data_IF_954435969853
#
_entry.id   IF_954435969853
#
_cell.length_a   1.000
_cell.length_b   1.000
_cell.length_c   1.000
_cell.angle_alpha   90.00
_cell.angle_beta   90.00
_cell.angle_gamma   90.00
#
_symmetry.space_group_name_H-M   'P 1'
#
loop_
_entity.id
_entity.type
_entity.pdbx_description
1 polymer ?
#
# COMPACT_ATOMS: atom_id res chain seq x y z
N UNK A 1 -67.52 -58.08 5.25
CA UNK A 1 -66.27 -57.69 6.50
C UNK A 1 -65.44 -56.90 6.02
N UNK A 2 -65.12 -55.64 6.12
CA UNK A 2 -64.02 -54.76 4.83
C UNK A 2 -63.64 -53.53 5.44
N UNK A 3 -64.18 -53.59 6.82
CA UNK A 3 -64.13 -51.78 7.50
C UNK A 3 -62.60 -51.67 8.85
N UNK A 4 -62.39 -52.89 9.30
CA UNK A 4 -61.50 -53.11 10.22
C UNK A 4 -59.83 -52.85 9.26
N UNK A 5 -60.30 -53.99 8.00
CA UNK A 5 -58.22 -54.15 7.59
C UNK A 5 -58.01 -52.66 6.71
N UNK A 6 -59.37 -51.92 5.93
CA UNK A 6 -58.73 -50.55 5.77
C UNK A 6 -58.78 -49.33 6.51
N UNK A 7 -59.16 -49.66 8.14
CA UNK A 7 -58.81 -48.78 8.73
C UNK A 7 -56.99 -48.82 9.60
N UNK A 8 -56.62 -50.50 9.81
CA UNK A 8 -55.26 -50.87 9.68
C UNK A 8 -54.50 -50.03 8.48
N UNK A 9 -54.95 -50.13 7.03
CA UNK A 9 -54.16 -49.81 6.16
C UNK A 9 -54.39 -48.15 5.99
N UNK A 10 -55.09 -47.81 6.37
CA UNK A 10 -55.19 -46.00 6.44
C UNK A 10 -53.97 -45.54 8.08
N UNK A 11 -54.19 -46.50 8.95
CA UNK A 11 -53.23 -46.01 9.42
C UNK A 11 -51.96 -46.43 9.46
N UNK A 12 -51.55 -47.68 8.85
CA UNK A 12 -50.20 -47.77 8.40
C UNK A 12 -49.95 -46.75 7.23
N UNK A 13 -50.29 -46.51 6.30
CA UNK A 13 -50.23 -45.38 5.61
C UNK A 13 -49.98 -43.72 5.98
N UNK A 14 -50.57 -43.32 7.20
CA UNK A 14 -50.18 -42.84 8.37
C UNK A 14 -48.75 -42.43 8.83
N UNK A 15 -48.77 -43.75 8.97
CA UNK A 15 -47.88 -43.52 10.12
C UNK A 15 -46.15 -43.45 8.70
N UNK A 16 -46.63 -44.26 7.80
CA UNK A 16 -45.48 -44.23 6.47
C UNK A 16 -45.16 -42.78 6.30
N UNK A 17 -46.19 -42.17 5.70
CA UNK A 17 -46.26 -40.94 5.46
C UNK A 17 -45.40 -39.77 6.74
N UNK A 18 -45.56 -40.03 7.68
CA UNK A 18 -45.39 -39.28 8.97
C UNK A 18 -44.06 -39.67 9.18
N UNK A 19 -43.43 -41.35 8.62
CA UNK A 19 -42.07 -41.44 8.35
C UNK A 19 -40.89 -40.81 7.55
N UNK A 20 -42.29 -40.71 6.14
CA UNK A 20 -41.29 -40.04 5.21
C UNK A 20 -41.25 -38.19 5.38
N UNK A 21 -42.16 -37.56 6.16
CA UNK A 21 -42.35 -36.34 6.37
C UNK A 21 -41.02 -36.19 7.17
N UNK A 22 -40.50 -37.09 8.20
CA UNK A 22 -39.83 -36.72 9.33
C UNK A 22 -38.01 -36.87 8.40
N UNK A 23 -38.08 -37.84 7.92
CA UNK A 23 -37.21 -37.99 6.77
C UNK A 23 -36.42 -36.96 5.86
N UNK A 24 -37.32 -36.20 5.56
CA UNK A 24 -37.24 -35.13 4.41
C UNK A 24 -36.82 -34.13 5.47
N UNK A 25 -37.41 -34.19 6.81
CA UNK A 25 -37.23 -32.78 7.13
C UNK A 25 -35.91 -32.96 8.04
N UNK A 26 -35.16 -33.83 8.14
CA UNK A 26 -33.62 -34.25 8.75
C UNK A 26 -33.12 -34.27 7.70
N UNK A 27 -33.34 -34.80 6.16
CA UNK A 27 -32.41 -34.17 4.92
C UNK A 27 -32.38 -32.65 4.74
N UNK A 28 -33.26 -32.24 4.97
CA UNK A 28 -33.38 -30.45 4.97
C UNK A 28 -32.39 -30.02 5.94
N UNK A 29 -32.48 -30.39 6.77
CA UNK A 29 -31.41 -29.98 8.04
C UNK A 29 -30.34 -29.86 7.54
N UNK A 30 -29.84 -31.52 7.22
CA UNK A 30 -28.36 -31.65 7.33
C UNK A 30 -27.80 -30.73 6.23
N UNK A 31 -28.62 -30.49 4.64
CA UNK A 31 -28.46 -29.80 3.31
C UNK A 31 -28.41 -28.32 3.89
N UNK A 32 -29.06 -27.67 4.59
CA UNK A 32 -28.96 -26.41 5.46
C UNK A 32 -27.72 -26.56 5.98
N UNK A 33 -27.21 -27.35 6.75
CA UNK A 33 -26.12 -26.93 8.10
C UNK A 33 -24.89 -27.21 7.04
N UNK A 34 -24.90 -28.46 5.90
CA UNK A 34 -24.04 -28.61 4.66
C UNK A 34 -23.58 -26.94 3.85
N UNK A 35 -24.78 -26.46 3.51
CA UNK A 35 -24.69 -25.35 3.17
C UNK A 35 -23.95 -23.74 3.84
N UNK A 36 -24.09 -23.76 5.06
CA UNK A 36 -23.76 -23.04 5.91
C UNK A 36 -22.58 -22.92 6.21
N UNK A 37 -21.57 -24.61 6.54
CA UNK A 37 -20.46 -24.55 6.28
C UNK A 37 -19.62 -24.72 5.44
N UNK A 38 -20.19 -24.98 4.36
CA UNK A 38 -19.49 -24.31 2.79
C UNK A 38 -19.22 -22.75 2.38
N UNK A 39 -20.66 -22.25 2.91
CA UNK A 39 -20.42 -20.87 3.02
C UNK A 39 -19.00 -20.07 3.98
N UNK A 40 -19.16 -20.70 5.13
CA UNK A 40 -18.24 -19.74 5.85
C UNK A 40 -17.14 -20.76 5.87
N UNK A 41 -16.44 -21.57 5.44
CA UNK A 41 -15.20 -22.12 4.16
C UNK A 41 -15.04 -20.90 3.03
N UNK A 42 -15.88 -20.50 1.92
CA UNK A 42 -15.63 -20.17 0.93
C UNK A 42 -15.28 -18.26 1.65
N UNK A 43 -16.29 -17.54 2.87
CA UNK A 43 -15.42 -16.54 3.42
C UNK A 43 -14.38 -16.53 4.21
N UNK A 44 -13.61 -17.47 4.91
CA UNK A 44 -12.66 -17.80 5.21
C UNK A 44 -11.56 -17.80 4.02
N UNK A 45 -11.65 -18.67 3.30
CA UNK A 45 -10.90 -18.57 1.74
C UNK A 45 -10.64 -17.37 1.29
N UNK A 46 -11.63 -16.53 0.94
CA UNK A 46 -11.94 -15.40 0.62
C UNK A 46 -10.81 -14.03 1.62
N UNK A 47 -11.61 -14.43 2.90
CA UNK A 47 -10.62 -13.45 3.83
C UNK A 47 -9.12 -13.53 3.76
N UNK A 48 -8.61 -14.79 3.45
CA UNK A 48 -7.33 -14.94 3.54
C UNK A 48 -6.31 -14.97 2.18
N UNK A 49 -7.22 -15.19 1.39
CA UNK A 49 -6.58 -14.52 -0.19
C UNK A 49 -6.60 -13.22 -0.38
N UNK A 50 -7.52 -12.47 0.55
CA UNK A 50 -7.24 -10.87 0.41
C UNK A 50 -6.66 -10.86 1.34
N UNK A 51 -5.77 -11.27 2.28
CA UNK A 51 -5.15 -10.90 3.50
C UNK A 51 -3.82 -10.82 2.58
N UNK A 52 -3.36 -12.45 1.92
CA UNK A 52 -2.34 -12.49 0.89
C UNK A 52 -1.94 -11.70 0.09
N UNK A 53 -2.85 -11.25 -0.55
CA UNK A 53 -2.78 -10.13 -1.45
C UNK A 53 -2.77 -8.65 -1.46
N UNK A 54 -3.17 -8.12 -0.09
CA UNK A 54 -2.73 -6.97 0.61
C UNK A 54 -1.24 -7.03 1.08
N UNK A 55 -1.15 -8.43 1.53
CA UNK A 55 0.63 -8.05 1.69
C UNK A 55 1.39 -8.10 1.18
N UNK A 56 1.26 -9.08 -0.15
CA UNK A 56 2.29 -8.88 -1.28
C UNK A 56 2.24 -7.20 -1.98
N UNK A 57 0.77 -6.81 -2.15
CA UNK A 57 0.86 -5.33 -2.49
C UNK A 57 2.05 -4.61 -1.50
N UNK A 58 1.67 -4.82 -0.01
CA UNK A 58 2.41 -4.14 0.76
C UNK A 58 3.75 -3.82 0.42
N UNK A 59 4.22 -5.30 0.48
CA UNK A 59 5.86 -5.86 0.50
C UNK A 59 6.52 -4.72 -1.15
N UNK A 60 5.40 -5.13 -2.06
CA UNK A 60 6.09 -4.66 -3.75
C UNK A 60 6.09 -3.00 -3.54
N UNK A 61 5.01 -1.98 -2.73
CA UNK A 61 5.06 -0.82 -2.83
C UNK A 61 6.40 -0.59 -1.63
N UNK A 62 6.40 -1.46 -0.49
CA UNK A 62 7.80 -0.74 0.05
C UNK A 62 9.15 -0.87 -1.16
N UNK A 63 9.19 -2.12 -1.59
CA UNK A 63 10.42 -2.21 -2.79
C UNK A 63 10.64 -0.97 -3.30
N UNK A 64 9.45 -0.97 -4.29
CA UNK A 64 9.05 0.70 -5.05
C UNK A 64 9.37 1.97 -4.30
N UNK A 65 9.45 2.10 -3.47
CA UNK A 65 9.78 2.98 -1.83
C UNK A 65 11.39 2.85 -2.61
N UNK A 66 12.09 1.59 -1.78
CA UNK A 66 13.31 1.57 -1.96
C UNK A 66 14.00 1.87 -2.81
N UNK A 67 13.87 1.67 -3.59
CA UNK A 67 14.35 1.63 -5.27
C UNK A 67 14.50 3.33 -5.93
N UNK A 68 13.39 4.03 -5.38
CA UNK A 68 13.17 5.11 -5.83
C UNK A 68 13.85 6.10 -4.76
N UNK A 69 13.84 5.95 -3.11
CA UNK A 69 14.99 6.49 -2.78
C UNK A 69 15.96 6.00 -2.80
N UNK A 70 16.82 4.79 -3.36
CA UNK A 70 17.88 4.99 -3.62
C UNK A 70 18.38 5.69 -5.15
N UNK A 71 17.69 5.97 -5.85
CA UNK A 71 17.70 6.57 -7.02
C UNK A 71 17.50 8.49 -6.54
N UNK A 72 16.99 9.15 -5.66
CA UNK A 72 16.56 10.15 -5.48
C UNK A 72 18.22 10.42 -4.76
N UNK A 73 18.65 9.72 -3.79
CA UNK A 73 19.81 9.51 -3.11
C UNK A 73 21.16 9.79 -4.19
N UNK A 74 21.13 8.73 -4.92
CA UNK A 74 22.40 8.95 -6.16
C UNK A 74 21.64 10.26 -6.71
N UNK A 75 20.85 10.45 -7.62
CA UNK A 75 20.52 12.17 -8.77
C UNK A 75 21.02 12.94 -7.64
N UNK A 76 20.91 12.83 -6.35
CA UNK A 76 21.28 14.50 -5.23
C UNK A 76 22.60 14.41 -4.53
N UNK A 77 23.77 12.98 -4.99
CA UNK A 77 24.94 13.00 -4.97
C UNK A 77 25.48 13.33 -6.18
N UNK A 78 25.16 13.21 -7.46
CA UNK A 78 25.32 13.64 -8.67
C UNK A 78 25.19 15.10 -8.78
N UNK A 79 23.79 15.69 -7.96
CA UNK A 79 23.73 17.28 -8.53
C UNK A 79 25.12 17.33 -7.61
N UNK A 80 24.96 17.08 -6.52
CA UNK A 80 26.15 17.81 -5.54
C UNK A 80 27.29 18.19 -5.94
N UNK A 81 28.09 16.80 -6.27
CA UNK A 81 29.24 16.69 -7.14
C UNK A 81 29.54 17.54 -8.35
N UNK A 82 28.59 17.67 -9.16
CA UNK A 82 28.52 18.81 -9.89
C UNK A 82 28.82 20.30 -9.49
N UNK A 83 27.79 20.75 -8.56
CA UNK A 83 27.12 21.79 -8.25
C UNK A 83 28.94 22.00 -7.31
N UNK A 84 29.45 21.53 -6.81
CA UNK A 84 30.96 21.74 -5.93
C UNK A 84 31.89 21.28 -6.66
N UNK A 85 31.94 20.83 -8.37
CA UNK A 85 33.27 21.06 -9.08
C UNK A 85 32.64 22.36 -9.85
N UNK A 86 31.73 23.05 -10.01
CA UNK A 86 31.37 24.56 -11.14
C UNK A 86 31.72 25.68 -9.77
N UNK A 87 31.66 25.27 -8.51
CA UNK A 87 31.67 26.42 -7.70
C UNK A 87 33.53 26.55 -7.42
N UNK A 88 33.87 24.98 -7.71
CA UNK A 88 35.71 25.19 -6.92
C UNK A 88 36.22 25.67 -8.15
N UNK A 89 35.36 25.77 -9.52
CA UNK A 89 36.05 26.31 -10.76
C UNK A 89 35.65 27.76 -10.49
N UNK A 90 35.11 28.27 -10.29
CA UNK A 90 34.46 29.87 -10.43
C UNK A 90 35.36 30.55 -9.00
N UNK A 91 35.59 29.99 -7.93
CA UNK A 91 36.38 30.14 -6.63
C UNK A 91 37.72 31.10 -6.73
N UNK A 92 38.46 30.98 -7.73
CA UNK A 92 39.15 31.75 -8.35
C UNK A 92 39.10 33.43 -8.66
N UNK A 93 38.07 33.06 -9.80
CA UNK A 93 37.43 33.90 -10.37
C UNK A 93 36.95 35.04 -9.65
N UNK A 94 36.28 34.28 -8.56
CA UNK A 94 35.41 35.77 -7.71
C UNK A 94 36.22 36.02 -6.45
N UNK A 95 37.40 35.58 -6.09
CA UNK A 95 38.37 36.14 -5.07
C UNK A 95 38.97 36.85 -5.83
N UNK A 96 39.26 36.80 -6.98
CA UNK A 96 40.02 38.31 -8.16
C UNK A 96 38.71 39.50 -8.41
N UNK A 97 37.65 38.91 -8.67
CA UNK A 97 36.15 40.00 -8.88
C UNK A 97 36.51 40.63 -7.49
N UNK A 98 36.87 39.74 -6.30
CA UNK A 98 36.49 40.33 -4.91
C UNK A 98 37.58 41.50 -4.24
N UNK A 99 38.94 41.05 -4.79
CA UNK A 99 40.22 41.80 -4.53
C UNK A 99 40.16 42.94 -5.65
N UNK A 100 39.79 43.15 -6.99
CA UNK A 100 39.52 44.19 -7.84
C UNK A 100 38.76 45.15 -7.33
N UNK A 101 37.31 44.93 -6.59
CA UNK A 101 36.84 45.84 -6.22
C UNK A 101 37.15 46.17 -4.87
N UNK A 102 38.00 46.17 -3.65
CA UNK A 102 38.28 46.27 -2.84
C UNK A 102 39.47 47.12 -2.30
N UNK A 103 40.21 46.88 -3.96
CA UNK A 103 41.47 47.78 -4.65
C UNK A 103 40.72 48.92 -4.82
N UNK A 104 39.80 49.13 -5.54
CA UNK A 104 39.40 50.17 -6.53
C UNK A 104 38.73 51.09 -5.27
N UNK A 105 38.20 50.56 -4.74
CA UNK A 105 37.12 51.00 -2.86
C UNK A 105 38.09 52.01 -2.01
N UNK A 106 39.33 51.00 -1.92
CA UNK A 106 40.93 51.89 -0.96
C UNK A 106 41.46 53.06 -2.23
N UNK A 107 41.15 52.85 -3.45
CA UNK A 107 41.68 54.05 -4.57
C UNK A 107 40.67 54.97 -4.17
N UNK A 108 39.54 54.82 -4.42
CA UNK A 108 38.47 55.71 -4.23
C UNK A 108 38.57 56.69 -3.10
N UNK A 109 38.96 56.33 -1.92
CA UNK A 109 39.12 56.52 -0.49
C UNK A 109 40.28 57.11 -0.18
N UNK A 110 41.45 56.61 -0.70
CA UNK A 110 42.44 57.41 -0.59
C UNK A 110 42.62 59.01 -1.75
N UNK A 111 42.18 59.09 -2.95
CA UNK A 111 41.66 60.10 -3.75
C UNK A 111 40.72 60.99 -2.82
N UNK A 112 40.01 60.54 -2.43
CA UNK A 112 39.12 61.66 -1.35
C UNK A 112 39.60 62.42 -0.05
N UNK A 113 40.48 61.54 0.47
CA UNK A 113 41.09 61.90 1.27
C UNK A 113 42.35 62.85 1.02
N UNK A 114 42.86 62.95 -0.13
CA UNK A 114 43.60 63.79 -1.15
C UNK A 114 43.06 64.89 -1.10
N UNK A 115 41.96 65.01 -1.95
CA UNK A 115 41.04 66.13 -1.80
C UNK A 115 40.49 66.85 -0.88
N UNK A 116 40.68 66.33 -0.26
CA UNK A 116 40.06 66.91 1.01
C UNK A 116 40.87 67.78 1.88
N UNK A 117 42.33 67.06 1.69
CA UNK A 117 43.67 68.00 1.83
C UNK A 117 44.14 68.86 1.35
N UNK A 118 44.07 69.18 0.50
CA UNK A 118 44.10 70.37 -0.82
C UNK A 118 43.12 71.42 -0.75
#
# INVERSE_FOLDING_TARGET
MARPEVLNSIKEAERAADEIIADAESDAEERLAEARERADEIRAEAEAEAESEAQERLEAAREEIEERREEILESGRADRDELESEARDRVESAVDYAVERFEAAVHDQAEEAVNAQA
#
